data_IF_527215915710
#
_entry.id   IF_527215915710
#
_cell.length_a   1.000
_cell.length_b   1.000
_cell.length_c   1.000
_cell.angle_alpha   90.00
_cell.angle_beta   90.00
_cell.angle_gamma   90.00
#
_symmetry.space_group_name_H-M   'P 1'
#
loop_
_entity.id
_entity.type
_entity.pdbx_description
1 polymer ?
#
# COMPACT_ATOMS: atom_id res chain seq x y z
N UNK A 1 6.28 20.93 -3.18
CA UNK A 1 4.81 22.02 -2.94
C UNK A 1 4.68 23.40 -3.38
N UNK A 2 3.83 23.68 -4.54
CA UNK A 2 3.78 25.09 -4.89
C UNK A 2 2.29 25.23 -4.49
N UNK A 3 1.76 26.34 -4.45
CA UNK A 3 0.34 27.22 -4.11
C UNK A 3 0.22 28.54 -4.22
N UNK A 4 -0.26 28.76 -5.17
CA UNK A 4 -0.59 30.23 -4.90
C UNK A 4 -2.42 31.10 -5.76
N UNK A 5 -2.53 31.91 -5.64
CA UNK A 5 -3.74 32.22 -6.63
C UNK A 5 -3.23 32.56 -7.93
N UNK A 6 -4.23 32.41 -8.62
CA UNK A 6 -4.44 32.43 -10.32
C UNK A 6 -4.70 34.02 -10.84
N UNK A 7 -5.43 34.49 -9.73
CA UNK A 7 -6.21 35.83 -10.14
C UNK A 7 -5.83 36.82 -8.77
N UNK A 8 -5.79 38.06 -8.92
CA UNK A 8 -5.45 38.72 -7.51
C UNK A 8 -6.38 39.37 -7.00
N UNK A 9 -7.56 38.87 -7.07
CA UNK A 9 -9.17 38.04 -6.14
C UNK A 9 -9.26 37.55 -5.31
N UNK A 10 -8.10 36.68 -5.48
CA UNK A 10 -7.97 34.88 -5.00
C UNK A 10 -9.44 33.94 -5.64
N UNK A 11 -10.06 34.58 -6.40
CA UNK A 11 -11.10 32.98 -7.25
C UNK A 11 -10.75 31.90 -7.52
N UNK A 12 -9.46 31.96 -8.45
CA UNK A 12 -8.93 30.51 -8.59
C UNK A 12 -7.75 30.62 -8.33
N UNK A 13 -6.98 28.94 -7.21
CA UNK A 13 -6.20 29.08 -6.54
C UNK A 13 -6.00 27.31 -6.69
N UNK A 14 -4.08 26.72 -7.05
CA UNK A 14 -4.20 25.65 -7.31
C UNK A 14 -2.78 25.47 -6.19
N UNK A 15 -2.87 24.07 -6.25
CA UNK A 15 -1.96 23.75 -5.28
C UNK A 15 -1.34 22.38 -6.12
N UNK A 16 0.46 22.04 -6.17
CA UNK A 16 0.83 20.88 -6.70
C UNK A 16 2.04 20.32 -5.45
N UNK A 17 1.22 19.49 -5.64
CA UNK A 17 2.79 18.59 -4.24
C UNK A 17 3.37 17.01 -4.98
N UNK A 18 4.67 17.45 -5.52
CA UNK A 18 4.92 16.23 -5.83
C UNK A 18 6.04 15.34 -4.66
N UNK A 19 5.68 13.90 -4.91
CA UNK A 19 7.31 13.07 -4.38
C UNK A 19 7.97 12.59 -5.50
N UNK A 20 9.30 12.63 -4.78
CA UNK A 20 10.16 10.94 -6.07
C UNK A 20 10.76 11.01 -4.79
N UNK A 21 10.86 9.45 -4.50
CA UNK A 21 11.73 8.60 -3.77
C UNK A 21 12.47 7.17 -4.29
N UNK A 22 13.94 7.57 -3.93
CA UNK A 22 14.27 6.25 -4.77
C UNK A 22 15.16 5.45 -3.33
N UNK A 23 15.04 4.48 -2.80
CA UNK A 23 16.12 4.41 -1.41
C UNK A 23 16.01 2.62 -1.70
N UNK A 24 17.40 2.39 -1.26
CA UNK A 24 18.21 0.22 -0.82
C UNK A 24 16.49 0.72 0.34
N UNK A 25 16.09 -0.74 -0.06
CA UNK A 25 15.40 -1.34 1.76
C UNK A 25 16.82 -1.97 2.57
N UNK A 26 16.11 -1.83 3.39
CA UNK A 26 17.30 -2.75 4.62
C UNK A 26 17.59 -4.21 4.11
N UNK A 27 16.98 -4.74 3.66
CA UNK A 27 17.03 -6.34 3.06
C UNK A 27 17.84 -6.09 1.68
N UNK A 28 18.88 -7.23 1.87
CA UNK A 28 19.57 -7.28 0.52
C UNK A 28 18.96 -7.21 -0.74
N UNK A 29 19.14 -6.13 -1.94
CA UNK A 29 18.76 -6.43 -3.26
C UNK A 29 17.03 -5.93 -3.36
N UNK A 30 16.60 -5.65 -2.58
CA UNK A 30 15.14 -4.13 -2.37
C UNK A 30 15.25 -3.43 -2.70
N UNK A 31 14.63 -2.86 -3.59
CA UNK A 31 14.14 -1.23 -3.30
C UNK A 31 13.05 -0.75 -3.25
N UNK A 32 12.79 0.52 -2.78
CA UNK A 32 11.86 1.19 -2.71
C UNK A 32 11.72 2.71 -3.53
N UNK A 33 10.74 2.33 -5.02
CA UNK A 33 10.64 3.67 -5.39
C UNK A 33 9.20 4.18 -6.04
N UNK A 34 9.22 5.34 -5.37
CA UNK A 34 8.04 5.87 -5.58
C UNK A 34 8.13 7.49 -6.06
N UNK A 35 7.28 7.59 -7.07
CA UNK A 35 7.11 8.55 -7.50
C UNK A 35 5.25 9.29 -8.33
N UNK A 36 5.40 10.43 -7.25
CA UNK A 36 3.50 11.15 -6.91
C UNK A 36 3.39 12.29 -7.54
N UNK A 37 2.65 12.43 -7.74
CA UNK A 37 1.97 13.68 -7.79
C UNK A 37 0.17 14.39 -7.78
N UNK A 38 -0.02 15.60 -7.29
CA UNK A 38 -1.09 15.63 -6.64
C UNK A 38 -1.55 16.85 -6.55
N UNK A 39 -2.03 17.85 -8.22
CA UNK A 39 -2.76 18.76 -8.53
C UNK A 39 -3.91 19.09 -7.96
N UNK A 40 -4.16 19.84 -7.32
CA UNK A 40 -5.46 20.70 -7.25
C UNK A 40 -5.98 21.81 -7.57
N UNK A 41 -6.81 22.01 -7.70
CA UNK A 41 -7.15 23.71 -8.25
C UNK A 41 -8.50 23.62 -7.11
N UNK A 42 -8.67 25.29 -6.55
CA UNK A 42 -9.71 25.60 -6.06
C UNK A 42 -10.34 26.80 -6.80
N UNK A 43 -11.64 26.56 -6.86
CA UNK A 43 -12.96 28.05 -7.36
C UNK A 43 -13.53 28.88 -6.22
N UNK A 44 -13.44 29.77 -5.94
CA UNK A 44 -14.11 30.53 -4.89
C UNK A 44 -14.50 31.93 -5.43
N UNK A 45 -15.86 31.42 -6.14
CA UNK A 45 -16.52 32.73 -6.89
C UNK A 45 -16.82 34.05 -5.63
N UNK A 46 -17.29 33.51 -4.86
CA UNK A 46 -17.81 34.03 -3.86
C UNK A 46 -17.29 33.57 -2.18
N UNK A 47 -18.29 34.39 -1.07
CA UNK A 47 -17.89 33.79 -0.26
C UNK A 47 -18.67 33.06 0.36
N UNK A 48 -19.74 32.45 -0.30
CA UNK A 48 -20.41 31.39 -0.28
C UNK A 48 -20.03 29.96 -0.70
N UNK A 49 -19.50 29.98 -1.90
CA UNK A 49 -19.06 29.26 -2.44
C UNK A 49 -17.84 28.30 -2.81
N UNK A 50 -17.02 27.29 -2.11
CA UNK A 50 -16.08 26.55 -2.42
C UNK A 50 -16.47 25.81 -3.27
N UNK A 51 -15.72 25.26 -4.30
CA UNK A 51 -15.24 24.28 -5.24
C UNK A 51 -13.39 23.89 -5.18
N UNK A 52 -13.35 22.67 -4.85
CA UNK A 52 -11.93 22.58 -4.74
C UNK A 52 -12.30 20.85 -5.89
N UNK A 53 -11.30 20.78 -7.14
CA UNK A 53 -10.76 19.51 -8.00
C UNK A 53 -9.61 19.02 -7.00
N UNK A 54 -9.60 17.84 -7.12
CA UNK A 54 -8.55 16.74 -6.45
C UNK A 54 -8.42 15.73 -7.20
N UNK A 55 -7.10 15.69 -7.33
CA UNK A 55 -6.42 14.25 -8.05
C UNK A 55 -5.18 14.11 -7.43
N UNK A 56 -4.84 12.79 -7.57
CA UNK A 56 -3.38 11.92 -7.36
C UNK A 56 -2.95 10.74 -7.58
N UNK A 57 -2.03 11.26 -8.34
CA UNK A 57 -0.81 9.63 -9.50
C UNK A 57 0.36 9.63 -8.93
N UNK A 58 0.26 7.68 -8.39
CA UNK A 58 1.43 7.53 -8.00
C UNK A 58 1.45 5.99 -8.60
N UNK A 59 2.93 6.10 -9.05
CA UNK A 59 3.54 5.31 -9.49
C UNK A 59 4.63 4.67 -8.25
N UNK A 60 4.84 3.15 -7.46
CA UNK A 60 5.46 2.43 -7.27
C UNK A 60 6.36 1.32 -8.02
N UNK A 61 7.12 1.73 -8.67
CA UNK A 61 7.63 0.67 -9.97
C UNK A 61 8.38 -0.62 -9.23
N UNK A 62 9.31 -0.19 -7.76
CA UNK A 62 9.38 -1.14 -6.58
C UNK A 62 8.81 -0.70 -4.94
N UNK A 63 8.02 -1.42 -4.55
CA UNK A 63 7.46 -1.31 -3.11
C UNK A 63 8.24 -1.89 -2.36
N UNK A 64 9.54 -2.01 -2.35
CA UNK A 64 10.69 -2.83 -1.68
C UNK A 64 9.96 -4.20 -1.00
N UNK A 65 11.08 -4.36 -0.12
CA UNK A 65 10.99 -6.01 0.63
C UNK A 65 9.31 -6.48 0.78
N UNK A 66 9.33 -7.74 0.26
CA UNK A 66 8.11 -8.88 0.37
C UNK A 66 8.41 -9.96 1.15
N UNK A 67 8.51 -10.29 2.25
CA UNK A 67 8.78 -11.39 2.76
C UNK A 67 8.56 -11.60 4.61
N UNK A 68 8.90 -12.73 5.04
CA UNK A 68 8.75 -13.06 6.74
C UNK A 68 9.96 -13.68 6.75
N UNK A 69 10.91 -13.28 7.51
CA UNK A 69 11.76 -13.84 8.32
C UNK A 69 11.68 -14.97 9.60
N UNK A 70 12.10 -15.93 9.22
CA UNK A 70 11.74 -16.89 10.72
C UNK A 70 12.33 -16.79 11.42
N UNK A 71 11.87 -17.26 12.39
CA UNK A 71 12.60 -16.85 14.13
C UNK A 71 13.08 -17.78 14.82
N UNK A 72 14.13 -18.69 13.57
CA UNK A 72 15.10 -18.71 13.85
C UNK A 72 15.74 -18.21 13.34
N UNK A 73 17.48 -18.01 13.74
CA UNK A 73 18.16 -17.39 13.63
C UNK A 73 17.93 -15.67 13.47
N UNK A 74 16.33 -15.46 13.98
CA UNK A 74 16.11 -13.95 14.11
C UNK A 74 16.12 -13.80 15.43
N UNK A 75 14.67 -14.24 16.35
CA UNK A 75 14.28 -14.00 17.36
C UNK A 75 15.16 -15.38 18.49
N UNK A 76 15.69 -16.56 17.56
CA UNK A 76 16.41 -17.17 18.21
C UNK A 76 17.43 -17.79 17.32
N UNK A 77 18.43 -17.99 18.25
CA UNK A 77 19.64 -18.54 17.41
C UNK A 77 19.58 -19.66 16.78
N UNK A 78 20.36 -19.33 15.30
CA UNK A 78 20.52 -21.21 14.65
C UNK A 78 20.74 -22.13 15.62
N UNK A 79 20.73 -23.57 15.08
CA UNK A 79 20.81 -24.82 15.65
C UNK A 79 23.04 -24.59 15.76
N UNK A 80 23.31 -23.91 14.82
CA UNK A 80 24.74 -23.98 15.14
C UNK A 80 25.27 -22.34 16.38
N UNK A 81 23.98 -21.73 16.83
CA UNK A 81 24.03 -20.55 17.62
C UNK A 81 23.89 -19.43 16.81
N UNK A 82 24.31 -19.25 15.66
CA UNK A 82 24.64 -17.89 14.84
C UNK A 82 23.00 -17.61 14.63
N UNK A 83 23.38 -16.05 14.32
CA UNK A 83 21.55 -15.79 14.06
C UNK A 83 22.29 -15.03 12.30
N UNK A 84 21.15 -14.91 11.50
CA UNK A 84 20.53 -14.25 10.23
C UNK A 84 21.40 -12.94 10.40
N UNK A 85 21.87 -12.17 9.40
CA UNK A 85 22.30 -10.46 9.44
C UNK A 85 21.07 -9.94 9.25
N UNK A 86 21.01 -8.56 9.66
CA UNK A 86 20.13 -7.74 9.80
C UNK A 86 19.04 -7.45 8.49
N UNK A 87 20.52 -7.49 7.69
CA UNK A 87 19.93 -7.10 6.03
C UNK A 87 19.60 -8.61 4.99
N UNK A 88 19.33 -9.43 5.70
CA UNK A 88 18.96 -11.22 5.30
C UNK A 88 18.15 -10.54 4.37
N UNK A 89 18.03 -11.30 3.31
CA UNK A 89 16.75 -11.58 2.45
C UNK A 89 16.77 -12.80 1.65
N UNK A 90 15.29 -13.66 2.12
CA UNK A 90 14.62 -15.38 1.81
C UNK A 90 14.35 -15.44 0.24
N UNK A 91 13.84 -13.97 -0.44
CA UNK A 91 13.27 -13.88 -1.33
C UNK A 91 14.18 -14.81 -2.55
N UNK A 92 13.97 -14.35 -4.14
CA UNK A 92 14.29 -14.47 -4.93
C UNK A 92 14.93 -13.21 -5.57
N UNK A 93 16.08 -13.01 -6.17
CA UNK A 93 16.99 -11.62 -6.84
C UNK A 93 15.93 -11.41 -7.90
N UNK A 94 14.51 -11.87 -8.11
CA UNK A 94 13.36 -11.60 -9.40
C UNK A 94 12.46 -11.20 -8.67
N UNK A 95 12.19 -10.74 -7.46
CA UNK A 95 10.88 -10.82 -7.03
C UNK A 95 10.62 -9.01 -7.48
N UNK A 96 9.21 -9.15 -7.85
CA UNK A 96 9.02 -7.61 -8.45
C UNK A 96 7.40 -7.37 -7.63
N UNK A 97 7.19 -6.07 -7.14
CA UNK A 97 6.17 -5.69 -6.53
C UNK A 97 6.18 -4.39 -6.72
N UNK A 98 4.99 -3.48 -7.53
CA UNK A 98 4.49 -2.74 -8.14
C UNK A 98 3.46 -2.07 -7.88
N UNK A 99 3.20 -1.15 -7.78
CA UNK A 99 1.79 -0.46 -7.51
C UNK A 99 1.68 1.03 -7.85
N UNK A 100 0.38 0.77 -8.97
CA UNK A 100 0.17 2.27 -9.36
C UNK A 100 -0.96 2.94 -8.95
N UNK A 101 -1.42 4.28 -8.64
CA UNK A 101 -2.71 4.59 -7.76
C UNK A 101 -3.20 5.68 -8.71
N UNK A 102 -4.55 6.06 -9.02
CA UNK A 102 -4.78 7.28 -9.47
C UNK A 102 -5.83 7.38 -8.60
N UNK A 103 -6.11 8.78 -8.49
CA UNK A 103 -7.40 9.25 -7.69
C UNK A 103 -8.22 10.46 -8.46
N UNK A 104 -9.21 10.71 -8.48
CA UNK A 104 -9.71 12.02 -9.06
C UNK A 104 -10.42 12.30 -8.19
N UNK A 105 -11.20 13.72 -7.98
CA UNK A 105 -12.07 13.65 -6.87
C UNK A 105 -12.85 15.56 -6.80
N UNK A 106 -13.83 15.64 -5.94
CA UNK A 106 -13.96 17.06 -5.51
C UNK A 106 -14.49 17.18 -4.39
N UNK A 107 -14.30 18.33 -3.72
CA UNK A 107 -15.16 18.75 -2.63
C UNK A 107 -15.96 19.94 -2.90
N UNK A 108 -16.76 20.47 -2.79
CA UNK A 108 -17.82 21.53 -3.12
C UNK A 108 -18.82 21.54 -1.90
N UNK A 109 -18.85 22.96 -1.33
CA UNK A 109 -19.70 23.79 -0.25
C UNK A 109 -19.94 24.67 -0.85
N UNK A 110 -21.55 24.75 -0.57
CA UNK A 110 -22.26 26.32 -1.09
C UNK A 110 -23.22 26.50 0.02
N UNK A 111 -23.14 27.89 0.48
CA UNK A 111 -23.94 28.30 0.80
C UNK A 111 -25.19 29.21 0.60
N UNK A 112 -26.74 28.20 0.64
CA UNK A 112 -27.44 29.00 -0.34
C UNK A 112 -28.20 29.96 0.58
N UNK A 113 -28.39 30.31 2.26
CA UNK A 113 -28.08 31.03 2.86
C UNK A 113 -28.09 30.82 4.33
N UNK A 114 -28.50 31.97 5.31
CA UNK A 114 -28.32 31.67 6.45
C UNK A 114 -28.94 30.26 7.35
N UNK A 115 -29.86 29.74 6.79
CA UNK A 115 -30.37 28.34 7.39
C UNK A 115 -29.92 26.90 6.50
N UNK A 116 -29.46 27.06 5.01
CA UNK A 116 -29.29 25.68 4.59
C UNK A 116 -27.35 25.85 3.92
N UNK A 117 -26.77 25.06 3.59
CA UNK A 117 -25.46 24.75 3.62
C UNK A 117 -25.73 23.58 2.72
N UNK A 118 -24.84 23.47 1.97
CA UNK A 118 -24.50 21.76 1.03
C UNK A 118 -23.43 21.51 0.98
N UNK A 119 -22.49 20.40 0.97
CA UNK A 119 -21.65 19.94 1.15
C UNK A 119 -21.79 18.45 0.19
N UNK A 120 -20.79 18.59 -1.03
CA UNK A 120 -20.77 17.07 -1.47
C UNK A 120 -19.42 16.81 -1.81
N UNK A 121 -19.06 15.70 -1.75
CA UNK A 121 -17.58 15.40 -1.57
C UNK A 121 -17.73 14.22 -2.62
N UNK A 122 -16.83 13.76 -3.39
CA UNK A 122 -16.76 12.86 -5.27
C UNK A 122 -15.55 12.36 -4.89
N UNK A 123 -15.31 10.64 -4.92
CA UNK A 123 -14.09 10.75 -5.24
C UNK A 123 -14.67 9.37 -6.03
N UNK A 124 -13.11 9.44 -7.11
CA UNK A 124 -12.65 7.98 -7.88
C UNK A 124 -11.25 7.86 -7.72
N UNK A 125 -11.02 6.17 -7.04
CA UNK A 125 -9.83 5.51 -6.97
C UNK A 125 -9.89 4.45 -7.82
N UNK A 126 -8.45 3.92 -8.33
CA UNK A 126 -8.27 2.80 -9.28
C UNK A 126 -6.65 2.71 -8.37
N UNK A 127 -6.52 1.08 -8.01
CA UNK A 127 -5.27 0.73 -7.42
C UNK A 127 -5.04 -0.27 -8.28
N UNK A 128 -4.06 -0.47 -8.84
CA UNK A 128 -3.34 -1.31 -9.81
C UNK A 128 -1.78 -2.29 -9.15
N UNK A 129 -1.96 -3.29 -8.53
CA UNK A 129 -0.98 -4.24 -8.04
C UNK A 129 -0.72 -5.53 -8.78
N UNK A 130 1.22 -5.31 -9.18
CA UNK A 130 1.65 -6.64 -9.65
C UNK A 130 2.90 -6.78 -9.05
N UNK A 131 2.14 -8.45 -8.57
CA UNK A 131 3.68 -9.03 -7.79
C UNK A 131 3.58 -10.40 -7.78
N UNK A 132 4.81 -10.54 -8.30
CA UNK A 132 5.74 -11.75 -8.50
C UNK A 132 6.60 -11.92 -7.55
N UNK A 133 6.67 -12.29 -6.67
CA UNK A 133 7.76 -12.99 -5.00
C UNK A 133 7.55 -14.16 -4.47
N UNK A 134 8.97 -14.61 -4.41
CA UNK A 134 8.93 -15.64 -3.69
C UNK A 134 9.50 -14.74 -1.98
N UNK A 135 8.67 -15.84 -1.57
CA UNK A 135 9.41 -15.55 0.49
C UNK A 135 9.60 -16.47 1.26
N UNK A 136 9.78 -16.40 2.38
CA UNK A 136 10.21 -17.51 3.63
C UNK A 136 9.00 -17.84 3.81
N UNK A 137 8.77 -19.18 4.22
CA UNK A 137 7.23 -19.43 5.06
C UNK A 137 7.57 -20.69 6.46
N UNK A 138 9.08 -20.02 7.16
CA UNK A 138 9.43 -20.82 8.42
C UNK A 138 10.13 -22.01 7.83
N UNK A 139 10.80 -22.83 9.11
CA UNK A 139 11.81 -23.80 8.76
C UNK A 139 11.26 -24.96 7.95
N UNK A 140 11.89 -26.04 7.98
CA UNK A 140 11.01 -26.91 7.05
C UNK A 140 11.05 -28.54 8.51
N UNK A 141 11.48 -27.88 9.34
CA UNK A 141 10.71 -28.39 11.00
C UNK A 141 9.44 -27.99 11.09
N UNK A 142 8.85 -27.05 10.69
CA UNK A 142 7.32 -26.40 11.63
C UNK A 142 6.36 -27.31 10.80
N UNK A 143 5.71 -27.60 11.62
CA UNK A 143 4.56 -28.58 10.64
C UNK A 143 3.83 -28.29 9.58
N UNK A 144 3.41 -26.60 9.77
CA UNK A 144 3.17 -25.57 8.76
C UNK A 144 3.17 -26.06 7.69
N UNK A 145 4.87 -26.26 7.11
CA UNK A 145 5.60 -26.84 6.05
C UNK A 145 5.45 -28.41 5.41
N UNK A 146 4.36 -29.16 6.46
CA UNK A 146 4.46 -30.81 6.39
C UNK A 146 4.11 -30.98 4.56
N UNK A 147 3.14 -30.39 3.64
CA UNK A 147 3.23 -30.20 2.51
C UNK A 147 4.01 -30.14 1.70
N UNK A 148 5.10 -29.21 1.65
CA UNK A 148 6.33 -29.04 0.78
C UNK A 148 6.64 -30.23 0.73
N UNK A 149 6.59 -30.31 -0.42
CA UNK A 149 7.40 -32.12 -1.40
C UNK A 149 9.14 -31.84 -0.65
N UNK A 150 9.69 -30.66 -0.71
CA UNK A 150 10.91 -29.91 -0.96
C UNK A 150 11.26 -30.53 0.35
N UNK A 151 10.40 -30.17 1.75
CA UNK A 151 10.59 -30.11 3.15
C UNK A 151 10.69 -31.54 3.64
N UNK A 152 9.63 -32.44 2.78
CA UNK A 152 9.00 -33.62 3.26
C UNK A 152 10.20 -34.33 2.60
N UNK A 153 11.12 -34.24 1.67
CA UNK A 153 12.51 -34.43 1.13
C UNK A 153 13.40 -34.88 1.94
N UNK A 154 13.50 -33.89 2.90
CA UNK A 154 14.72 -33.62 3.46
C UNK A 154 14.85 -34.43 5.28
N UNK A 155 16.01 -35.63 4.91
CA UNK A 155 15.84 -35.83 6.23
C UNK A 155 15.82 -35.37 7.48
N UNK A 156 15.36 -35.66 8.31
CA UNK A 156 14.69 -35.02 9.77
C UNK A 156 15.60 -34.31 10.36
N UNK A 157 17.03 -34.63 10.20
CA UNK A 157 18.03 -33.64 11.23
C UNK A 157 18.00 -32.41 10.26
N UNK A 158 18.16 -32.45 9.06
CA UNK A 158 18.50 -30.89 7.92
C UNK A 158 17.23 -30.51 7.99
N UNK A 159 15.96 -30.78 8.42
CA UNK A 159 14.97 -29.78 8.43
C UNK A 159 14.68 -28.35 8.85
N UNK A 160 15.39 -28.56 10.41
CA UNK A 160 15.58 -27.15 11.05
C UNK A 160 16.61 -26.49 10.52
N UNK A 161 17.47 -26.72 9.64
CA UNK A 161 18.43 -25.83 8.76
C UNK A 161 17.95 -25.38 7.17
N UNK A 162 16.41 -25.60 6.77
CA UNK A 162 16.69 -25.23 5.86
C UNK A 162 15.17 -24.51 5.92
N UNK A 163 15.10 -23.51 5.11
CA UNK A 163 14.12 -22.67 4.82
C UNK A 163 12.74 -22.96 3.75
N UNK A 164 11.57 -23.04 3.89
CA UNK A 164 10.41 -23.23 3.05
C UNK A 164 10.41 -22.02 2.63
N UNK A 165 10.41 -21.85 1.22
CA UNK A 165 9.54 -20.64 0.57
C UNK A 165 8.50 -20.74 0.28
N UNK A 166 7.64 -20.47 -0.43
CA UNK A 166 6.70 -19.53 -1.20
C UNK A 166 6.65 -18.96 -2.27
N UNK A 167 5.71 -18.87 -3.01
CA UNK A 167 5.71 -18.05 -4.65
C UNK A 167 4.13 -17.43 -4.08
N UNK A 168 3.78 -16.29 -4.32
CA UNK A 168 3.17 -15.46 -5.06
C UNK A 168 3.52 -15.16 -6.37
N UNK A 169 2.05 -15.05 -7.39
CA UNK A 169 1.80 -14.26 -8.19
C UNK A 169 0.67 -13.73 -7.82
N UNK A 170 0.13 -12.21 -8.54
CA UNK A 170 -0.40 -11.54 -8.23
C UNK A 170 -1.07 -10.18 -8.90
N UNK A 171 -1.86 -10.31 -9.92
CA UNK A 171 -2.46 -9.13 -10.37
C UNK A 171 -3.59 -9.04 -9.84
N UNK A 172 -3.73 -7.59 -9.11
CA UNK A 172 -4.97 -6.79 -8.91
C UNK A 172 -5.49 -5.83 -9.21
N UNK A 173 -6.81 -5.53 -9.59
CA UNK A 173 -7.56 -4.05 -9.88
C UNK A 173 -8.44 -3.97 -9.01
N UNK A 174 -8.31 -2.88 -7.76
CA UNK A 174 -9.06 -2.09 -6.95
C UNK A 174 -9.45 -0.80 -7.77
N UNK A 175 -10.94 -1.04 -8.20
CA UNK A 175 -11.89 0.56 -8.41
C UNK A 175 -12.91 0.92 -6.88
N UNK A 176 -12.80 2.05 -6.54
CA UNK A 176 -13.87 2.61 -5.50
C UNK A 176 -14.49 4.00 -6.11
N UNK A 177 -15.53 4.25 -6.38
CA UNK A 177 -16.16 5.14 -6.00
C UNK A 177 -16.93 5.70 -5.70
N UNK A 178 -17.15 6.86 -4.60
CA UNK A 178 -17.86 6.91 -3.17
C UNK A 178 -17.97 8.52 -3.59
N UNK A 179 -19.69 8.82 -3.01
CA UNK A 179 -20.00 10.24 -3.15
C UNK A 179 -20.78 10.18 -1.94
N UNK A 180 -20.50 11.56 -1.00
CA UNK A 180 -21.14 11.70 0.16
C UNK A 180 -21.97 13.02 -0.40
N UNK A 181 -23.49 13.53 -0.25
CA UNK A 181 -23.93 14.47 0.20
C UNK A 181 -24.64 14.93 1.28
N UNK A 182 -23.85 16.31 2.00
CA UNK A 182 -24.66 16.64 3.35
C UNK A 182 -25.73 18.05 3.03
N UNK A 183 -26.67 18.07 3.63
CA UNK A 183 -26.96 19.41 4.04
C UNK A 183 -27.17 19.43 5.59
N UNK A 184 -26.71 20.78 5.57
CA UNK A 184 -26.76 21.51 6.99
C UNK A 184 -28.28 22.31 7.15
N UNK A 185 -28.62 22.43 7.82
CA UNK A 185 -29.94 23.08 8.39
C UNK A 185 -29.63 23.97 9.56
N UNK A 186 -30.33 25.45 9.55
CA UNK A 186 -29.97 26.21 10.64
C UNK A 186 -31.33 26.73 11.36
N UNK A 187 -31.74 26.54 12.36
CA UNK A 187 -33.39 27.00 12.82
C UNK A 187 -33.44 27.13 14.04
N UNK A 188 -33.93 27.90 14.40
CA UNK A 188 -34.78 28.33 15.98
C UNK A 188 -35.94 27.50 16.34
N UNK A 189 -36.14 27.40 17.44
CA UNK A 189 -37.61 27.42 18.39
C UNK A 189 -37.55 27.44 19.66
N UNK A 190 -38.57 28.70 19.58
CA UNK A 190 -38.23 29.53 20.39
C UNK A 190 -36.79 30.13 21.17
N UNK A 191 -36.34 30.23 22.16
CA UNK A 191 -34.98 30.37 22.69
C UNK A 191 -33.78 29.60 22.25
N UNK A 192 -34.10 28.39 21.28
CA UNK A 192 -33.36 27.15 21.45
C UNK A 192 -32.72 27.28 19.99
N UNK A 193 -31.40 27.31 19.50
CA UNK A 193 -30.93 27.11 17.91
C UNK A 193 -30.59 25.96 17.80
N UNK A 194 -31.16 25.23 16.92
CA UNK A 194 -30.57 23.87 16.58
C UNK A 194 -29.66 23.84 14.96
N UNK A 195 -28.69 23.23 14.80
CA UNK A 195 -28.08 22.84 13.58
C UNK A 195 -28.22 20.92 13.39
N UNK A 196 -29.07 21.36 12.72
CA UNK A 196 -29.59 19.85 11.80
C UNK A 196 -28.24 19.69 10.49
N UNK A 197 -27.56 18.01 10.72
CA UNK A 197 -27.14 17.60 9.78
C UNK A 197 -27.86 16.53 8.70
N UNK A 198 -27.84 16.26 7.34
CA UNK A 198 -28.55 14.75 6.80
C UNK A 198 -27.89 14.81 5.97
N UNK A 199 -27.93 13.98 5.47
CA UNK A 199 -27.27 13.39 4.29
C UNK A 199 -27.19 11.85 3.86
N UNK A 200 -27.00 12.01 2.43
CA UNK A 200 -26.59 10.15 1.58
C UNK A 200 -25.19 10.04 1.38
N UNK A 201 -24.56 8.69 1.78
CA UNK A 201 -23.41 8.42 1.35
C UNK A 201 -23.33 6.80 0.57
N UNK A 202 -23.09 7.24 -0.86
CA UNK A 202 -22.76 6.08 -1.68
C UNK A 202 -21.77 5.43 -2.12
N UNK A 203 -21.03 4.21 -2.05
CA UNK A 203 -19.71 3.91 -2.00
C UNK A 203 -19.92 2.65 -2.65
N UNK A 204 -19.05 2.52 -3.96
CA UNK A 204 -19.37 1.35 -4.94
C UNK A 204 -17.78 0.56 -5.10
N UNK A 205 -17.43 -0.32 -4.34
CA UNK A 205 -16.00 -1.08 -4.76
C UNK A 205 -16.32 -2.35 -5.34
N UNK A 206 -14.73 -2.53 -6.40
CA UNK A 206 -14.79 -3.45 -7.16
C UNK A 206 -13.42 -3.52 -7.28
N UNK A 207 -12.76 -5.22 -6.36
CA UNK A 207 -11.57 -5.87 -6.65
C UNK A 207 -11.58 -6.91 -7.61
N UNK A 208 -10.73 -6.65 -8.47
CA UNK A 208 -10.72 -8.31 -9.68
C UNK A 208 -9.13 -8.42 -9.01
N UNK A 209 -9.04 -9.79 -8.84
CA UNK A 209 -7.84 -10.27 -8.36
C UNK A 209 -7.85 -11.67 -8.86
N UNK A 210 -6.43 -11.78 -9.75
CA UNK A 210 -6.16 -12.65 -10.19
C UNK A 210 -4.38 -13.40 -9.25
N UNK A 211 -4.69 -13.83 -8.98
CA UNK A 211 -3.84 -14.61 -7.95
C UNK A 211 -3.66 -15.99 -7.77
N UNK A 212 -2.52 -16.73 -8.02
CA UNK A 212 -1.40 -17.68 -7.54
C UNK A 212 -0.61 -17.80 -6.50
N UNK A 213 -0.52 -18.38 -5.85
CA UNK A 213 0.26 -19.23 -4.17
C UNK A 213 0.40 -20.60 -4.70
N UNK A 214 1.79 -20.56 -4.41
CA UNK A 214 2.33 -22.41 -4.25
C UNK A 214 3.42 -22.45 -3.31
N UNK A 215 4.39 -23.63 -2.93
CA UNK A 215 5.42 -23.41 -3.00
C UNK A 215 7.00 -23.16 -3.55
N UNK A 216 7.80 -22.84 -3.34
CA UNK A 216 8.77 -22.95 -4.04
C UNK A 216 9.65 -23.62 -3.32
N UNK A 217 11.21 -23.77 -4.07
CA UNK A 217 12.43 -24.64 -3.68
C UNK A 217 12.99 -24.28 -2.46
N UNK A 218 12.88 -25.31 -1.46
CA UNK A 218 13.14 -25.06 0.20
C UNK A 218 14.83 -24.97 0.05
N UNK A 219 15.35 -23.98 0.63
CA UNK A 219 17.00 -23.47 0.72
C UNK A 219 17.43 -23.57 2.03
N UNK A 220 18.87 -24.10 2.11
CA UNK A 220 19.86 -24.06 3.73
C UNK A 220 19.90 -23.04 4.14
N UNK A 221 19.34 -22.61 5.56
CA UNK A 221 19.77 -20.86 5.64
C UNK A 221 21.10 -20.59 5.55
N UNK A 222 21.91 -21.68 5.90
CA UNK A 222 23.91 -21.94 5.90
C UNK A 222 23.84 -22.28 4.79
N UNK A 223 25.04 -21.79 4.27
CA UNK A 223 26.21 -22.10 3.44
C UNK A 223 26.93 -23.41 4.14
N UNK A 224 27.42 -24.22 2.81
CA UNK A 224 28.32 -25.23 3.69
C UNK A 224 29.75 -24.84 4.46
N UNK A 225 30.03 -23.31 4.13
CA UNK A 225 31.07 -22.55 4.85
C UNK A 225 30.26 -21.60 6.21
N UNK A 226 29.12 -22.16 6.94
CA UNK A 226 28.12 -21.71 7.37
C UNK A 226 28.24 -19.82 7.59
N UNK A 227 28.26 -19.34 7.16
CA UNK A 227 28.17 -18.14 6.00
C UNK A 227 26.69 -18.14 6.04
N UNK A 228 25.64 -16.89 6.14
CA UNK A 228 24.24 -16.93 5.78
C UNK A 228 23.85 -16.87 4.27
N UNK A 229 22.82 -17.97 3.76
CA UNK A 229 22.82 -18.02 2.58
C UNK A 229 22.44 -16.77 1.73
N UNK A 230 22.67 -16.18 0.31
CA UNK A 230 22.33 -15.02 0.03
C UNK A 230 21.60 -15.43 -1.45
N UNK A 231 20.07 -15.38 -0.63
CA UNK A 231 19.26 -15.56 -2.05
C UNK A 231 19.20 -14.96 -3.39
N UNK A 232 19.34 -13.19 -2.66
CA UNK A 232 19.51 -12.00 -3.17
C UNK A 232 20.09 -12.75 -4.97
N UNK A 233 21.25 -13.55 -4.52
CA UNK A 233 22.36 -13.80 -5.79
C UNK A 233 22.30 -14.76 -6.98
N UNK A 234 21.33 -15.94 -6.42
CA UNK A 234 21.24 -16.91 -7.12
C UNK A 234 19.77 -17.55 -7.70
N UNK A 235 19.08 -16.52 -8.14
CA UNK A 235 18.30 -17.32 -9.12
C UNK A 235 18.21 -16.07 -10.35
#
# INVERSE_FOLDING_TARGET
DFSDSLDDDGVYSYRLTGLARSANAQQKGSEEQRYAIAPAFTWRPDDKTNFTFLSYFQNEPETGYYGWLPKEGTVEPLPNGKRLPTDFNEGAKNNTYSRNEKMVGYSFDHEFNDTFTVRQNLRFAENKTSQNSVYGYGVCSDPANAYSKQCAALAPADKGHYLARKYVVDDEKLQNFSVDTQLQSKFATGDIDHTLLTGVDFMRMRNDINAWFGYDDSVPLLNPDESPNDFGKNH
#
